data_IF_023707905047
#
_entry.id   IF_023707905047
#
_cell.length_a   1.000
_cell.length_b   1.000
_cell.length_c   1.000
_cell.angle_alpha   90.00
_cell.angle_beta   90.00
_cell.angle_gamma   90.00
#
_symmetry.space_group_name_H-M   'P 1'
#
loop_
_entity.id
_entity.type
_entity.pdbx_description
1 polymer ?
#
# COMPACT_ATOMS: atom_id res chain seq x y z
N UNK A 1 11.80 -60.33 37.13
CA UNK A 1 12.57 -59.91 36.60
C UNK A 1 12.15 -58.73 35.67
N UNK A 2 11.36 -57.82 35.83
CA UNK A 2 10.80 -56.49 35.31
C UNK A 2 12.00 -55.75 34.42
N UNK A 3 12.01 -56.12 32.90
CA UNK A 3 12.82 -54.82 31.72
C UNK A 3 11.69 -53.62 31.73
N UNK A 4 12.45 -52.61 32.17
CA UNK A 4 11.70 -51.25 32.29
C UNK A 4 12.51 -50.83 30.65
N UNK A 5 11.39 -50.48 29.54
CA UNK A 5 11.85 -50.00 28.32
C UNK A 5 11.49 -48.19 28.78
N UNK A 6 12.66 -47.46 28.78
CA UNK A 6 12.51 -46.49 28.59
C UNK A 6 12.77 -45.48 27.65
N UNK A 7 11.46 -45.39 26.78
CA UNK A 7 11.28 -44.87 25.32
C UNK A 7 11.21 -43.30 25.58
N UNK A 8 12.81 -43.03 25.24
CA UNK A 8 13.17 -41.75 24.91
C UNK A 8 12.37 -40.85 23.82
N UNK A 9 11.32 -40.34 24.02
CA UNK A 9 10.71 -39.58 22.71
C UNK A 9 12.14 -38.25 22.60
N UNK A 10 12.52 -38.41 21.28
CA UNK A 10 13.44 -37.51 20.96
C UNK A 10 12.10 -36.62 20.39
N UNK A 11 12.08 -35.56 21.04
CA UNK A 11 11.20 -34.35 20.38
C UNK A 11 12.40 -33.70 19.46
N UNK A 12 11.82 -33.82 17.67
CA UNK A 12 12.91 -32.96 17.05
C UNK A 12 11.91 -31.79 16.89
N UNK A 13 12.63 -30.97 17.79
CA UNK A 13 12.29 -29.61 17.40
C UNK A 13 12.18 -29.17 16.45
N UNK A 14 11.41 -29.20 15.52
CA UNK A 14 11.75 -28.54 14.07
C UNK A 14 11.74 -26.99 14.25
N UNK A 15 12.75 -26.44 14.34
CA UNK A 15 12.58 -25.26 14.65
C UNK A 15 12.26 -24.27 13.37
N UNK A 16 11.38 -23.87 12.76
CA UNK A 16 10.95 -23.48 11.68
C UNK A 16 11.26 -22.62 11.63
N UNK A 17 12.22 -21.88 10.27
CA UNK A 17 12.45 -20.73 10.20
C UNK A 17 11.86 -19.76 9.83
N UNK A 18 10.69 -19.73 10.23
CA UNK A 18 9.34 -18.69 10.42
C UNK A 18 9.23 -18.15 11.57
N UNK A 19 10.17 -18.65 12.54
CA UNK A 19 10.11 -17.72 13.95
C UNK A 19 10.74 -16.32 13.95
N UNK A 20 11.97 -16.01 12.61
CA UNK A 20 12.64 -15.17 12.95
C UNK A 20 11.89 -13.71 12.24
N UNK A 21 11.18 -14.00 11.26
CA UNK A 21 10.23 -13.10 10.64
C UNK A 21 9.38 -12.35 11.43
N UNK A 22 8.83 -13.34 12.30
CA UNK A 22 7.78 -12.72 13.03
C UNK A 22 8.23 -11.96 14.59
N UNK A 23 9.59 -12.62 14.96
CA UNK A 23 10.21 -12.02 16.15
C UNK A 23 11.29 -10.60 16.32
N UNK A 24 11.49 -10.33 14.99
CA UNK A 24 12.01 -9.52 14.58
C UNK A 24 11.65 -7.79 15.11
N UNK A 25 11.97 -7.23 16.64
CA UNK A 25 11.61 -6.23 16.51
C UNK A 25 13.01 -5.21 16.00
N UNK A 26 12.39 -4.19 16.10
CA UNK A 26 13.22 -3.18 15.03
C UNK A 26 14.40 -3.38 15.93
N UNK A 27 14.10 -3.04 16.69
CA UNK A 27 15.73 -3.02 17.82
C UNK A 27 16.44 -4.17 17.47
N UNK A 28 16.04 -6.13 17.79
CA UNK A 28 16.87 -6.88 17.04
C UNK A 28 17.52 -6.87 15.96
N UNK A 29 16.54 -6.10 15.01
CA UNK A 29 17.30 -6.16 13.68
C UNK A 29 18.58 -4.97 13.59
N UNK A 30 18.38 -3.77 13.90
CA UNK A 30 19.78 -3.16 14.29
C UNK A 30 20.75 -3.83 14.79
N UNK A 31 20.39 -4.68 16.19
CA UNK A 31 21.57 -5.22 17.13
C UNK A 31 22.02 -6.27 15.85
N UNK A 32 21.42 -7.29 14.99
CA UNK A 32 21.78 -8.12 14.36
C UNK A 32 22.47 -7.24 13.18
N UNK A 33 22.10 -5.84 12.40
CA UNK A 33 22.44 -5.06 11.58
C UNK A 33 23.87 -4.81 11.61
N UNK A 34 24.29 -4.75 13.28
CA UNK A 34 25.51 -3.68 13.63
C UNK A 34 26.51 -5.62 14.01
N UNK A 35 25.77 -6.34 14.60
CA UNK A 35 27.10 -7.48 14.90
C UNK A 35 26.91 -8.49 13.82
N UNK A 36 26.13 -8.19 12.71
CA UNK A 36 26.72 -8.56 11.19
C UNK A 36 27.85 -7.17 10.31
N UNK A 37 28.30 -6.79 10.85
CA UNK A 37 29.14 -6.00 10.26
C UNK A 37 28.48 -5.05 8.99
N UNK A 38 27.05 -4.40 9.65
CA UNK A 38 26.50 -4.22 8.48
C UNK A 38 26.52 -2.42 9.31
N UNK A 39 27.71 -2.28 9.69
CA UNK A 39 28.21 -0.12 10.20
C UNK A 39 27.70 0.46 9.69
N UNK A 40 27.71 0.75 8.09
CA UNK A 40 27.61 1.71 7.39
C UNK A 40 25.98 1.62 7.46
N UNK A 41 25.15 1.37 7.77
CA UNK A 41 23.54 1.76 7.95
C UNK A 41 23.20 1.95 9.39
N UNK A 42 24.19 2.24 10.36
CA UNK A 42 24.22 2.23 12.10
C UNK A 42 25.21 3.29 12.53
N UNK A 43 24.80 4.41 12.40
CA UNK A 43 25.58 5.52 13.27
C UNK A 43 24.94 5.47 14.46
N UNK A 44 26.17 5.90 15.69
CA UNK A 44 25.54 6.33 17.09
C UNK A 44 25.66 7.85 17.41
N UNK A 45 24.87 8.36 16.35
CA UNK A 45 24.35 9.72 16.98
C UNK A 45 23.06 10.18 16.83
N UNK A 46 22.33 10.87 18.15
CA UNK A 46 21.77 10.94 18.10
C UNK A 46 21.18 12.42 17.55
N UNK A 47 19.86 12.48 16.61
CA UNK A 47 19.68 14.14 16.77
C UNK A 47 19.96 15.06 17.15
N UNK A 48 20.58 16.11 16.63
CA UNK A 48 20.32 17.08 17.85
C UNK A 48 18.63 17.81 17.77
N UNK A 49 17.91 17.82 16.42
CA UNK A 49 16.36 18.07 16.59
C UNK A 49 15.60 17.11 17.50
N UNK A 50 15.87 15.84 17.36
CA UNK A 50 15.41 15.04 18.65
C UNK A 50 15.04 15.23 19.93
N UNK A 51 16.76 15.55 19.82
CA UNK A 51 16.86 16.14 21.65
C UNK A 51 16.16 16.83 22.47
N UNK A 52 15.86 18.13 20.96
CA UNK A 52 15.34 19.29 21.39
C UNK A 52 14.19 19.47 21.16
N UNK A 53 13.62 18.53 20.77
CA UNK A 53 11.61 18.50 20.53
C UNK A 53 11.26 17.59 21.74
N UNK A 54 10.11 18.18 21.89
CA UNK A 54 8.85 17.37 23.30
C UNK A 54 9.11 16.01 22.63
N UNK A 55 9.06 15.06 23.32
CA UNK A 55 9.14 13.63 22.72
C UNK A 55 7.36 13.56 22.61
N UNK A 56 7.28 12.62 21.68
CA UNK A 56 5.40 12.58 20.79
C UNK A 56 4.89 14.21 20.74
N UNK A 57 5.33 15.20 20.18
CA UNK A 57 5.29 16.04 19.56
C UNK A 57 4.80 15.89 18.23
N UNK A 58 4.12 16.67 17.68
CA UNK A 58 4.18 16.90 16.06
C UNK A 58 5.75 17.01 15.16
N UNK A 59 6.21 17.97 15.50
CA UNK A 59 7.46 18.41 15.51
C UNK A 59 8.42 17.13 15.66
N UNK A 60 8.34 16.44 16.88
CA UNK A 60 9.04 15.52 17.02
C UNK A 60 8.57 13.96 15.86
N UNK A 61 7.45 13.82 15.67
CA UNK A 61 7.15 12.82 14.54
C UNK A 61 7.60 13.52 12.95
N UNK A 62 7.28 14.39 12.88
CA UNK A 62 7.80 15.23 11.63
C UNK A 62 8.97 15.03 11.17
N UNK A 63 10.60 15.36 12.30
CA UNK A 63 11.17 14.93 12.66
C UNK A 63 11.74 13.70 12.39
N UNK A 64 10.80 12.61 12.50
CA UNK A 64 10.79 11.23 12.52
C UNK A 64 11.86 10.24 13.37
N UNK A 65 11.62 11.42 14.52
CA UNK A 65 12.13 10.89 15.72
C UNK A 65 11.34 9.65 16.93
N UNK A 66 11.03 9.05 15.99
CA UNK A 66 9.97 7.68 16.47
C UNK A 66 10.83 6.72 15.60
N UNK A 67 11.79 7.15 14.77
CA UNK A 67 12.67 5.56 14.18
C UNK A 67 13.71 5.99 15.26
N UNK A 68 13.99 4.46 15.17
CA UNK A 68 14.50 3.85 16.00
C UNK A 68 15.99 4.48 16.40
N UNK A 69 16.53 4.57 14.87
CA UNK A 69 17.63 5.23 14.59
C UNK A 69 18.12 6.75 15.33
N UNK A 70 16.89 7.28 15.71
CA UNK A 70 17.20 8.64 16.76
C UNK A 70 16.68 8.26 18.18
N UNK A 71 16.12 7.33 18.52
CA UNK A 71 15.56 7.19 20.11
C UNK A 71 16.86 6.17 20.38
N UNK A 72 17.26 5.13 19.80
CA UNK A 72 18.35 4.40 20.90
C UNK A 72 19.69 4.52 20.24
N UNK A 73 20.36 5.84 19.89
CA UNK A 73 21.75 6.25 19.56
C UNK A 73 22.01 5.53 18.21
N UNK A 74 21.07 5.19 17.54
CA UNK A 74 21.50 4.51 16.62
C UNK A 74 21.17 4.80 15.21
N UNK A 75 22.26 5.39 14.44
CA UNK A 75 21.13 6.55 12.90
C UNK A 75 21.83 4.96 12.34
N UNK A 76 20.42 4.39 11.49
CA UNK A 76 20.28 3.84 10.08
C UNK A 76 20.48 5.12 9.12
N UNK A 77 21.03 5.30 7.90
CA UNK A 77 21.03 6.22 6.88
C UNK A 77 20.12 6.21 6.17
N UNK A 78 19.30 6.17 6.66
CA UNK A 78 17.74 6.54 6.04
C UNK A 78 17.83 7.25 4.84
N UNK A 79 17.83 7.65 3.65
CA UNK A 79 17.77 8.41 2.50
C UNK A 79 16.20 10.04 3.32
N UNK A 80 16.78 10.92 3.00
CA UNK A 80 15.73 11.88 3.59
C UNK A 80 14.23 11.65 2.82
N UNK A 81 13.97 10.64 2.78
CA UNK A 81 12.96 10.36 2.03
C UNK A 81 12.26 9.05 2.86
N UNK A 82 11.16 8.89 1.99
CA UNK A 82 10.74 7.09 2.75
C UNK A 82 10.82 6.32 1.40
N UNK A 83 11.33 6.57 1.00
CA UNK A 83 12.58 5.66 -0.42
C UNK A 83 13.49 6.55 -0.71
N UNK A 84 14.91 5.76 -0.59
CA UNK A 84 16.12 6.27 -1.72
C UNK A 84 15.98 6.75 -3.12
N UNK A 85 16.29 8.38 -2.79
CA UNK A 85 15.80 8.79 -4.36
C UNK A 85 16.57 7.91 -5.44
N UNK A 86 16.01 7.79 -6.76
CA UNK A 86 15.98 6.74 -7.63
C UNK A 86 17.35 6.28 -7.90
N UNK A 87 18.50 6.92 -7.63
CA UNK A 87 19.89 6.93 -7.98
C UNK A 87 20.43 6.23 -6.56
N UNK A 88 19.85 6.14 -5.97
CA UNK A 88 20.60 5.29 -4.62
C UNK A 88 20.58 4.05 -4.16
N UNK A 89 21.33 3.19 -4.59
CA UNK A 89 21.42 1.83 -3.99
C UNK A 89 20.43 1.22 -3.22
N UNK A 90 19.46 0.72 -2.88
CA UNK A 90 18.44 -0.21 -1.72
C UNK A 90 19.43 -1.22 -1.40
N UNK A 91 19.09 -0.67 -0.22
CA UNK A 91 20.10 -1.56 1.41
C UNK A 91 19.04 -1.88 2.49
N UNK A 92 19.88 -2.63 3.41
CA UNK A 92 19.43 -3.56 4.16
C UNK A 92 18.49 -2.08 5.10
N UNK A 93 18.90 -0.94 5.45
CA UNK A 93 18.10 -0.15 5.62
C UNK A 93 17.07 0.47 5.38
N UNK A 94 17.28 0.39 4.06
CA UNK A 94 15.87 0.51 3.58
C UNK A 94 14.82 -0.43 3.50
N UNK A 95 14.99 -1.61 3.83
CA UNK A 95 14.23 -2.61 3.75
C UNK A 95 13.60 -2.76 5.39
N UNK A 96 14.73 -2.44 6.46
CA UNK A 96 13.91 -2.29 7.67
C UNK A 96 12.80 -1.03 7.67
N UNK A 97 12.92 -0.41 6.91
CA UNK A 97 12.55 1.14 6.99
C UNK A 97 10.54 0.88 6.62
N UNK A 98 10.91 0.12 5.27
CA UNK A 98 9.88 -0.43 4.60
C UNK A 98 8.74 -1.60 5.33
N UNK A 99 9.53 -2.71 6.10
CA UNK A 99 8.95 -3.23 6.72
C UNK A 99 8.39 -3.26 8.55
N UNK A 100 9.19 -2.19 9.18
CA UNK A 100 8.97 -2.17 10.39
C UNK A 100 8.56 -0.59 10.37
N UNK A 101 8.28 0.15 9.65
CA UNK A 101 7.95 1.68 10.05
C UNK A 101 6.54 1.83 10.51
N UNK A 102 5.38 0.85 10.42
CA UNK A 102 4.44 0.56 10.93
C UNK A 102 4.21 -0.48 11.73
N UNK A 103 5.06 -1.50 12.03
CA UNK A 103 4.40 -2.57 12.90
C UNK A 103 4.25 -2.70 14.42
N UNK A 104 6.18 -1.64 14.36
CA UNK A 104 6.58 -1.22 15.42
C UNK A 104 6.72 0.08 16.15
N UNK A 105 5.95 0.80 15.38
CA UNK A 105 5.44 2.37 16.29
C UNK A 105 5.00 1.89 17.34
N UNK A 106 5.46 2.42 18.53
CA UNK A 106 4.94 1.99 20.07
C UNK A 106 3.52 2.73 19.89
N UNK A 107 2.86 1.88 20.12
CA UNK A 107 1.18 2.09 19.98
C UNK A 107 0.55 3.47 21.69
N UNK A 108 1.78 3.61 21.89
CA UNK A 108 1.40 4.79 23.40
C UNK A 108 1.17 5.99 22.72
N UNK A 109 1.57 6.53 21.67
CA UNK A 109 0.99 7.26 20.66
C UNK A 109 -0.15 7.48 20.48
N UNK A 110 -1.66 7.41 21.01
CA UNK A 110 -2.67 7.96 21.30
C UNK A 110 -3.65 8.04 19.58
N UNK A 111 -3.01 8.23 18.57
CA UNK A 111 -3.47 9.29 17.36
C UNK A 111 -3.44 7.83 16.18
N UNK A 112 -3.26 6.69 16.37
CA UNK A 112 -2.64 5.64 15.23
C UNK A 112 -3.64 4.44 15.78
N UNK A 113 -4.55 3.94 15.77
CA UNK A 113 -4.56 2.91 15.93
C UNK A 113 -4.78 1.71 14.84
N UNK A 114 -4.10 0.40 14.80
CA UNK A 114 -4.33 -1.12 14.14
C UNK A 114 -5.43 -1.74 13.65
N UNK A 115 -5.94 -1.81 12.72
CA UNK A 115 -6.76 -3.00 12.48
C UNK A 115 -6.09 -4.36 11.99
N UNK A 116 -6.71 -5.22 12.45
CA UNK A 116 -6.44 -6.23 11.66
C UNK A 116 -7.55 -7.72 11.05
N UNK A 117 -7.64 -7.33 9.63
CA UNK A 117 -8.54 -8.40 9.08
C UNK A 117 -8.28 -9.70 9.09
N UNK A 118 -8.63 -10.75 9.87
CA UNK A 118 -8.67 -12.03 10.01
C UNK A 118 -8.24 -12.58 8.66
N UNK A 119 -7.51 -14.40 8.79
CA UNK A 119 -7.48 -15.10 7.74
C UNK A 119 -8.96 -15.72 7.57
N UNK A 120 -8.82 -15.79 6.29
CA UNK A 120 -10.01 -16.79 5.88
C UNK A 120 -9.75 -18.19 6.44
N UNK A 121 -11.10 -18.73 7.30
CA UNK A 121 -11.40 -20.25 7.53
C UNK A 121 -10.85 -21.44 6.20
N UNK A 122 -11.09 -20.43 4.86
CA UNK A 122 -10.98 -20.90 4.07
C UNK A 122 -10.12 -20.63 2.92
N UNK A 123 -8.64 -20.60 2.97
CA UNK A 123 -8.00 -19.43 1.69
C UNK A 123 -8.06 -19.88 0.79
N UNK A 124 -8.48 -19.15 -0.31
CA UNK A 124 -7.83 -19.32 -1.72
C UNK A 124 -6.46 -19.78 -2.12
N UNK A 125 -6.19 -21.34 -2.21
CA UNK A 125 -5.08 -22.61 -2.33
C UNK A 125 -4.89 -21.88 -3.86
N UNK A 126 -3.76 -21.57 -4.62
CA UNK A 126 -3.35 -21.30 -6.11
C UNK A 126 -2.84 -22.38 -6.11
N UNK A 127 -2.85 -23.08 -7.74
CA UNK A 127 -2.67 -24.27 -8.28
C UNK A 127 -1.12 -23.46 -9.08
N UNK A 128 -0.04 -24.13 -8.74
CA UNK A 128 1.14 -23.98 -9.67
C UNK A 128 1.94 -24.83 -10.95
N UNK A 129 2.73 -23.85 -11.55
CA UNK A 129 3.57 -25.38 -12.78
C UNK A 129 4.40 -24.12 -12.99
N UNK A 130 5.33 -23.83 -12.02
CA UNK A 130 7.08 -23.21 -11.99
C UNK A 130 7.61 -23.44 -13.48
N UNK A 131 7.54 -22.19 -13.95
CA UNK A 131 8.41 -22.13 -15.05
C UNK A 131 10.11 -21.34 -14.40
N UNK A 132 11.44 -21.39 -15.03
CA UNK A 132 12.42 -20.70 -14.47
C UNK A 132 12.63 -19.77 -15.46
N UNK A 133 12.91 -17.99 -14.52
CA UNK A 133 13.27 -16.94 -15.60
C UNK A 133 15.10 -16.27 -14.68
N UNK A 134 15.54 -17.03 -15.38
CA UNK A 134 16.54 -16.04 -15.41
C UNK A 134 17.12 -14.60 -15.55
N UNK A 135 16.36 -14.03 -16.00
CA UNK A 135 16.34 -12.34 -16.07
C UNK A 135 15.49 -12.19 -14.83
N UNK A 136 14.66 -12.56 -14.35
CA UNK A 136 13.91 -11.76 -13.36
C UNK A 136 14.89 -12.64 -12.16
N UNK A 137 15.42 -13.90 -12.00
CA UNK A 137 16.64 -14.29 -10.75
C UNK A 137 17.70 -13.05 -11.04
N UNK A 138 18.14 -12.47 -11.82
CA UNK A 138 19.19 -11.10 -12.25
C UNK A 138 18.85 -10.15 -11.60
N UNK A 139 17.26 -9.51 -11.73
CA UNK A 139 16.52 -8.65 -11.54
C UNK A 139 16.81 -8.66 -9.64
N UNK A 140 16.15 -9.45 -9.21
CA UNK A 140 16.24 -10.13 -7.43
C UNK A 140 17.37 -10.17 -6.86
N UNK A 141 18.58 -10.14 -7.44
CA UNK A 141 19.79 -10.58 -7.47
C UNK A 141 20.10 -9.10 -7.20
N UNK A 142 19.82 -8.02 -7.95
CA UNK A 142 20.85 -6.72 -8.60
C UNK A 142 19.95 -5.53 -8.29
N UNK A 143 18.98 -6.03 -7.72
CA UNK A 143 17.98 -4.58 -7.68
C UNK A 143 16.98 -4.69 -6.01
N UNK A 144 16.30 -3.12 -5.86
CA UNK A 144 15.28 -3.33 -4.94
C UNK A 144 14.52 -4.20 -5.16
N UNK A 145 13.73 -5.38 -6.17
CA UNK A 145 12.90 -6.14 -5.91
C UNK A 145 13.19 -7.18 -5.31
N UNK A 146 11.91 -7.60 -4.12
CA UNK A 146 11.81 -8.32 -3.33
C UNK A 146 11.38 -9.68 -3.15
N UNK A 147 9.90 -9.19 -4.44
CA UNK A 147 9.14 -10.58 -4.48
C UNK A 147 8.39 -10.51 -5.90
N UNK A 148 8.22 -11.43 -7.11
CA UNK A 148 7.45 -11.42 -8.00
C UNK A 148 6.78 -12.62 -8.02
N UNK A 149 5.21 -12.53 -8.81
CA UNK A 149 4.54 -13.48 -8.95
C UNK A 149 3.88 -13.17 -10.24
N UNK A 150 3.78 -14.21 -11.04
CA UNK A 150 2.97 -14.17 -12.40
C UNK A 150 1.90 -15.60 -12.00
N UNK A 151 0.45 -15.03 -12.14
CA UNK A 151 -0.46 -15.85 -12.12
C UNK A 151 -1.06 -15.93 -13.82
N UNK A 152 -1.17 -17.09 -14.08
CA UNK A 152 -1.89 -16.96 -15.87
C UNK A 152 -2.36 -18.28 -16.11
N UNK A 153 -3.26 -18.50 -16.87
CA UNK A 153 -3.93 -19.86 -17.08
C UNK A 153 -4.12 -20.90 -16.27
N UNK A 154 -4.90 -19.85 -14.99
CA UNK A 154 -5.41 -20.09 -13.75
C UNK A 154 -3.94 -20.69 -12.62
N UNK A 155 -3.35 -20.70 -12.42
CA UNK A 155 -2.17 -21.08 -11.60
C UNK A 155 -1.23 -19.97 -11.95
N UNK A 156 -0.15 -20.25 -10.75
CA UNK A 156 0.97 -19.64 -10.54
C UNK A 156 2.06 -20.38 -11.46
N UNK A 157 2.50 -19.21 -12.83
CA UNK A 157 3.10 -19.91 -13.54
C UNK A 157 4.79 -19.53 -12.94
N UNK A 158 5.01 -18.38 -12.28
CA UNK A 158 6.48 -17.75 -11.86
C UNK A 158 6.52 -17.22 -10.17
N UNK A 159 7.10 -17.92 -9.43
CA UNK A 159 6.97 -17.28 -8.04
C UNK A 159 8.59 -17.42 -7.54
N UNK A 160 9.24 -15.83 -7.17
CA UNK A 160 10.02 -15.62 -7.14
C UNK A 160 10.48 -14.66 -5.79
N UNK A 161 11.71 -15.21 -4.88
CA UNK A 161 11.73 -14.32 -3.28
C UNK A 161 13.09 -13.65 -4.11
N UNK A 162 13.44 -12.43 -3.42
CA UNK A 162 14.90 -12.14 -3.38
C UNK A 162 15.79 -13.10 -2.78
N UNK A 163 16.93 -13.65 -3.08
CA UNK A 163 17.72 -14.50 -2.60
C UNK A 163 18.23 -14.68 -0.93
N UNK A 164 18.71 -15.57 -0.53
CA UNK A 164 18.62 -15.62 0.89
C UNK A 164 20.36 -14.97 1.30
N UNK A 165 21.23 -14.66 0.07
CA UNK A 165 22.58 -13.99 0.19
C UNK A 165 22.01 -12.54 0.01
N UNK A 166 20.72 -11.94 0.12
CA UNK A 166 20.10 -10.91 -0.17
C UNK A 166 19.29 -10.41 0.97
N UNK A 167 18.14 -9.73 0.66
CA UNK A 167 16.88 -9.66 1.42
C UNK A 167 15.68 -10.96 1.88
N UNK A 168 16.32 -11.90 1.00
CA UNK A 168 15.40 -12.88 1.11
C UNK A 168 15.60 -13.63 2.34
N UNK A 169 16.22 -13.44 2.86
CA UNK A 169 16.70 -14.12 4.53
C UNK A 169 15.47 -13.86 5.39
N UNK A 170 15.40 -12.44 5.13
CA UNK A 170 14.30 -11.19 6.06
C UNK A 170 12.70 -11.37 5.64
N UNK A 171 12.58 -12.06 3.96
CA UNK A 171 11.00 -12.21 3.75
C UNK A 171 10.86 -13.21 3.60
N UNK A 172 9.73 -13.82 3.74
CA UNK A 172 8.60 -15.05 3.45
C UNK A 172 7.71 -14.72 2.60
N UNK A 173 6.70 -15.93 2.07
CA UNK A 173 5.39 -15.83 2.10
C UNK A 173 4.50 -15.63 3.70
N UNK A 174 5.07 -15.54 4.44
CA UNK A 174 3.77 -14.28 5.76
C UNK A 174 4.21 -13.19 5.80
N UNK A 175 5.57 -12.64 5.26
CA UNK A 175 5.82 -11.17 5.35
C UNK A 175 4.97 -10.50 4.74
N UNK A 176 4.37 -9.58 5.91
CA UNK A 176 3.87 -8.38 5.34
C UNK A 176 4.88 -7.27 4.77
N UNK A 177 3.94 -6.69 3.65
CA UNK A 177 4.97 -5.62 2.54
C UNK A 177 3.49 -4.97 2.40
N UNK A 178 4.30 -3.43 2.76
CA UNK A 178 3.35 -2.53 2.39
C UNK A 178 2.72 -2.14 1.48
N UNK A 179 1.28 -1.50 0.86
CA UNK A 179 0.77 -1.59 -0.08
C UNK A 179 1.16 -0.20 -0.85
N UNK A 180 1.98 0.64 -0.61
CA UNK A 180 2.11 2.09 -0.52
C UNK A 180 0.75 2.79 -1.61
N UNK A 181 0.61 3.50 -2.68
CA UNK A 181 -0.63 3.30 -3.37
C UNK A 181 -1.51 2.37 -4.28
N UNK A 182 -1.11 1.11 -4.06
CA UNK A 182 -1.44 -0.02 -4.34
C UNK A 182 -2.85 0.15 -2.90
N UNK A 183 -2.50 0.54 -2.51
CA UNK A 183 -3.96 0.52 -0.91
C UNK A 183 -5.22 1.68 -1.28
N UNK A 184 -4.66 2.28 -2.33
CA UNK A 184 -5.59 3.51 -2.88
C UNK A 184 -6.74 2.37 -3.78
N UNK A 185 -5.97 2.07 -4.88
CA UNK A 185 -7.26 0.45 -5.13
C UNK A 185 -7.87 -0.51 -4.46
N UNK A 186 -7.02 -0.75 -3.07
CA UNK A 186 -7.57 -1.52 -2.52
C UNK A 186 -9.26 -0.93 -2.03
N UNK A 187 -9.20 0.63 -1.38
CA UNK A 187 -9.62 1.32 -1.00
C UNK A 187 -10.99 1.02 -1.81
N UNK A 188 -10.90 1.64 -2.84
CA UNK A 188 -11.66 1.70 -4.09
C UNK A 188 -12.82 0.19 -4.56
N UNK A 189 -11.72 -0.75 -4.31
CA UNK A 189 -12.37 -2.43 -4.34
C UNK A 189 -13.48 -2.33 -2.86
N UNK A 190 -13.06 -1.76 -1.41
CA UNK A 190 -13.56 -1.78 -0.30
C UNK A 190 -15.13 -0.85 -0.83
N UNK A 191 -14.65 -0.11 -1.00
CA UNK A 191 -15.69 0.91 -1.49
C UNK A 191 -16.67 0.19 -2.76
N UNK A 192 -16.42 -0.84 -3.62
CA UNK A 192 -17.31 -1.26 -4.32
C UNK A 192 -18.43 -2.30 -3.79
N UNK A 193 -18.07 -3.21 -2.34
CA UNK A 193 -18.65 -4.02 -1.41
C UNK A 193 -19.81 -2.87 -0.79
N UNK A 194 -19.26 -1.59 -0.35
CA UNK A 194 -20.37 -0.50 0.21
C UNK A 194 -20.98 -0.49 -0.53
N UNK A 195 -20.96 0.01 -1.78
CA UNK A 195 -22.18 -0.09 -3.00
C UNK A 195 -23.18 -1.06 -2.67
N UNK A 196 -22.24 -2.57 -3.21
CA UNK A 196 -23.16 -3.42 -3.68
C UNK A 196 -23.56 -4.02 -2.14
N UNK A 197 -23.48 -3.28 -0.77
CA UNK A 197 -24.32 -3.89 0.46
C UNK A 197 -25.35 -2.80 0.19
N UNK A 198 -25.29 -1.71 -0.12
CA UNK A 198 -26.49 -0.96 -0.11
C UNK A 198 -26.21 0.31 0.78
N UNK A 199 -24.88 0.87 1.13
CA UNK A 199 -24.48 1.83 2.39
C UNK A 199 -24.24 3.08 1.53
N UNK A 200 -23.84 2.62 -0.15
CA UNK A 200 -23.93 3.89 -1.08
C UNK A 200 -24.54 3.13 -1.73
N UNK A 201 -25.29 4.47 -2.64
CA UNK A 201 -26.38 4.27 -3.97
C UNK A 201 -25.44 3.61 -4.93
N UNK A 202 -24.59 4.43 -5.04
CA UNK A 202 -23.33 4.03 -6.83
C UNK A 202 -22.10 5.06 -6.62
N UNK A 203 -20.95 4.52 -7.81
CA UNK A 203 -20.03 5.20 -8.17
C UNK A 203 -20.47 6.64 -8.56
N UNK A 204 -21.29 7.30 -9.23
CA UNK A 204 -21.83 8.43 -9.01
C UNK A 204 -22.91 9.54 -8.18
N UNK A 205 -22.90 8.56 -6.73
CA UNK A 205 -23.90 9.38 -5.50
C UNK A 205 -22.81 10.80 -5.18
N UNK A 206 -23.03 11.61 -4.82
CA UNK A 206 -22.72 12.55 -4.30
C UNK A 206 -22.70 13.18 -3.24
N UNK A 207 -21.14 13.41 -2.86
CA UNK A 207 -20.85 13.71 -1.53
C UNK A 207 -21.37 14.71 -0.52
N UNK A 208 -23.17 15.31 -0.64
CA UNK A 208 -23.41 16.00 -0.07
C UNK A 208 -24.39 15.69 1.35
N UNK A 209 -24.26 14.55 1.66
CA UNK A 209 -24.64 14.08 2.67
C UNK A 209 -24.04 14.24 3.85
N UNK A 210 -22.14 14.14 3.84
CA UNK A 210 -21.10 14.31 4.76
C UNK A 210 -21.37 15.44 5.29
N UNK A 211 -21.16 16.39 6.81
CA UNK A 211 -21.10 17.34 6.76
C UNK A 211 -19.55 17.98 7.19
N UNK A 212 -18.57 16.55 7.23
CA UNK A 212 -17.51 16.63 7.12
C UNK A 212 -17.05 17.83 5.76
N UNK A 213 -17.20 17.42 4.76
CA UNK A 213 -16.78 18.01 3.77
C UNK A 213 -17.77 19.52 3.12
N UNK A 214 -18.79 19.80 4.03
CA UNK A 214 -19.15 21.11 3.81
C UNK A 214 -18.54 22.92 3.79
N UNK A 215 -18.64 23.45 3.24
CA UNK A 215 -17.97 24.70 2.53
C UNK A 215 -16.36 24.21 2.15
N UNK A 216 -15.90 22.79 2.00
CA UNK A 216 -15.21 22.51 1.14
C UNK A 216 -15.52 22.57 -0.54
N UNK A 217 -14.12 22.17 -1.21
CA UNK A 217 -14.54 22.24 -2.50
C UNK A 217 -15.00 20.47 -2.70
N UNK A 218 -14.59 19.83 -2.04
CA UNK A 218 -15.19 18.62 -2.15
C UNK A 218 -16.86 18.04 -1.50
N UNK A 219 -17.60 19.33 -1.60
CA UNK A 219 -18.97 19.37 -1.20
C UNK A 219 -19.83 18.94 -2.68
N UNK A 220 -20.71 18.59 -2.33
CA UNK A 220 -21.44 17.94 -3.31
C UNK A 220 -20.75 17.75 -4.70
N UNK A 221 -19.63 16.84 -4.74
CA UNK A 221 -18.71 16.51 -5.51
C UNK A 221 -19.54 14.60 -6.26
N UNK A 222 -19.40 14.55 -7.30
CA UNK A 222 -19.53 12.68 -7.11
C UNK A 222 -18.37 12.13 -7.12
N UNK A 223 -18.77 11.07 -6.34
CA UNK A 223 -17.47 10.00 -5.90
C UNK A 223 -16.96 10.07 -7.08
N UNK A 224 -17.66 9.45 -8.44
CA UNK A 224 -16.60 9.28 -9.64
C UNK A 224 -15.28 10.10 -9.91
N UNK A 225 -15.64 11.54 -9.44
CA UNK A 225 -14.41 12.46 -9.49
C UNK A 225 -13.79 12.41 -8.73
N UNK A 226 -13.99 12.11 -7.27
CA UNK A 226 -12.66 12.09 -6.33
C UNK A 226 -12.13 10.89 -6.68
N UNK A 227 -12.55 9.70 -6.95
CA UNK A 227 -12.22 8.52 -7.33
C UNK A 227 -10.66 8.45 -8.48
N UNK A 228 -11.40 9.39 -9.25
CA UNK A 228 -10.62 9.81 -10.60
C UNK A 228 -9.75 10.90 -10.45
N UNK A 229 -9.62 11.34 -9.40
CA UNK A 229 -8.42 12.55 -8.77
C UNK A 229 -9.19 13.68 -9.87
N UNK A 230 -9.98 13.85 -10.23
CA UNK A 230 -10.29 14.87 -11.18
C UNK A 230 -11.53 15.98 -10.22
N UNK A 231 -11.11 16.33 -8.86
CA UNK A 231 -11.72 17.07 -8.01
C UNK A 231 -11.83 18.45 -8.47
N UNK A 232 -10.78 18.88 -9.27
CA UNK A 232 -11.00 20.56 -9.36
C UNK A 232 -9.83 21.19 -8.41
N UNK A 233 -8.52 19.91 -7.50
CA UNK A 233 -8.26 20.59 -6.21
C UNK A 233 -7.25 21.08 -6.64
N UNK A 234 -6.37 20.89 -7.95
CA UNK A 234 -5.27 21.29 -8.19
C UNK A 234 -4.54 22.63 -8.19
N UNK A 235 -5.90 23.58 -7.93
CA UNK A 235 -5.47 25.29 -7.31
C UNK A 235 -4.63 25.05 -6.05
N UNK A 236 -5.21 24.26 -5.18
CA UNK A 236 -4.78 24.69 -3.82
C UNK A 236 -3.95 23.15 -3.50
N UNK A 237 -3.72 22.14 -4.08
CA UNK A 237 -2.79 20.93 -3.95
C UNK A 237 -1.90 20.62 -5.53
N UNK A 238 -0.58 21.08 -5.21
CA UNK A 238 0.24 20.51 -6.57
C UNK A 238 1.02 19.45 -5.91
N UNK A 239 1.64 18.31 -6.81
CA UNK A 239 2.48 17.20 -6.55
C UNK A 239 1.99 16.91 -4.94
N UNK A 240 0.89 16.82 -4.41
CA UNK A 240 0.69 16.31 -3.03
C UNK A 240 0.79 16.97 -2.37
N UNK A 241 1.12 18.60 -2.26
CA UNK A 241 1.65 19.72 -1.18
C UNK A 241 0.41 20.74 -1.65
N UNK A 242 0.09 21.50 -0.41
CA UNK A 242 -0.61 22.33 -0.74
C UNK A 242 0.00 23.52 -1.47
N UNK A 243 -0.51 24.57 -2.33
CA UNK A 243 -0.09 25.55 -2.62
C UNK A 243 -0.03 26.89 -1.74
N UNK A 244 0.96 27.65 -1.33
CA UNK A 244 0.75 28.62 -0.53
C UNK A 244 0.87 28.38 1.13
N UNK A 245 2.02 26.87 1.31
CA UNK A 245 1.36 26.69 2.47
C UNK A 245 2.49 26.46 3.51
N UNK A 246 3.01 28.27 3.24
CA UNK A 246 3.56 28.78 4.45
C UNK A 246 3.08 28.89 5.31
N UNK A 247 1.79 29.20 5.85
CA UNK A 247 1.48 29.00 7.46
C UNK A 247 0.51 27.83 7.21
N UNK A 248 0.62 26.97 6.12
CA UNK A 248 0.65 25.86 6.74
C UNK A 248 1.60 24.18 6.80
N UNK A 249 3.15 24.79 6.22
CA UNK A 249 4.12 24.46 6.84
C UNK A 249 4.59 24.30 8.30
N UNK A 250 4.40 25.77 8.51
CA UNK A 250 4.64 26.40 9.79
C UNK A 250 3.39 25.59 10.91
N UNK A 251 2.30 25.39 10.65
CA UNK A 251 1.22 24.17 11.41
C UNK A 251 1.28 23.04 11.79
N UNK A 252 1.62 22.33 10.36
CA UNK A 252 1.52 21.17 10.60
C UNK A 252 2.87 20.43 9.71
N UNK A 253 4.20 21.22 9.96
CA UNK A 253 5.85 20.70 9.11
C UNK A 253 5.99 19.46 8.33
N UNK A 254 4.51 19.13 7.99
CA UNK A 254 4.80 17.64 6.94
C UNK A 254 4.04 17.91 5.79
N UNK A 255 4.47 17.12 5.38
CA UNK A 255 3.49 16.28 4.25
C UNK A 255 2.19 16.18 4.00
N UNK A 256 1.30 16.33 2.76
CA UNK A 256 0.37 15.99 2.58
C UNK A 256 0.07 13.73 3.30
N UNK A 257 1.36 13.79 2.52
CA UNK A 257 1.71 11.95 3.18
C UNK A 257 2.00 11.48 4.32
N UNK A 258 2.07 12.16 5.49
CA UNK A 258 1.94 12.43 6.74
C UNK A 258 0.96 11.42 7.17
N UNK A 259 1.01 10.25 7.45
CA UNK A 259 0.21 9.42 7.94
C UNK A 259 -0.57 9.75 9.70
N UNK A 260 0.03 10.75 9.54
CA UNK A 260 -0.48 11.41 11.69
C UNK A 260 -1.18 12.44 11.15
N UNK A 261 -1.63 12.74 9.93
CA UNK A 261 -2.39 14.54 10.12
C UNK A 261 -3.86 13.48 9.60
N UNK A 262 -4.83 13.67 10.18
CA UNK A 262 -6.24 13.47 9.87
C UNK A 262 -6.69 14.00 9.02
N UNK A 263 -8.02 13.23 7.83
CA UNK A 263 -8.95 14.08 6.84
C UNK A 263 -9.07 15.49 7.51
N UNK A 264 -10.10 15.41 9.02
CA UNK A 264 -10.50 16.87 9.44
C UNK A 264 -9.32 17.66 9.50
N UNK A 265 -8.12 17.82 9.76
CA UNK A 265 -7.00 18.18 9.86
C UNK A 265 -7.11 19.21 8.19
N UNK A 266 -6.96 18.06 7.35
CA UNK A 266 -6.84 18.30 5.15
C UNK A 266 -7.90 19.56 5.44
N UNK A 267 -9.42 18.98 5.55
CA UNK A 267 -10.00 19.56 5.21
C UNK A 267 -10.72 21.43 5.93
N UNK A 268 -10.41 21.12 7.18
CA UNK A 268 -9.96 22.59 7.49
C UNK A 268 -9.53 23.61 7.03
N UNK A 269 -8.76 23.22 6.28
CA UNK A 269 -7.53 24.14 5.30
C UNK A 269 -7.99 23.98 4.37
N UNK A 270 -9.17 23.46 3.59
CA UNK A 270 -9.63 23.92 2.10
C UNK A 270 -11.18 24.43 2.90
N UNK A 271 -11.56 24.50 3.76
CA UNK A 271 -12.83 25.34 4.09
C UNK A 271 -12.81 26.81 3.27
N UNK A 272 -13.88 27.06 2.71
CA UNK A 272 -14.24 28.50 1.86
C UNK A 272 -13.60 27.92 0.13
N UNK A 273 -12.65 26.75 0.28
CA UNK A 273 -13.04 27.10 -1.01
C UNK A 273 -13.86 26.11 -2.36
N UNK A 274 -13.49 26.75 -3.60
CA UNK A 274 -14.46 26.05 -4.47
C UNK A 274 -13.71 24.93 -5.74
N UNK A 275 -14.01 23.98 -5.93
CA UNK A 275 -13.75 23.08 -7.36
C UNK A 275 -13.60 24.00 -8.65
N UNK A 276 -12.28 24.28 -8.71
CA UNK A 276 -11.72 24.42 -10.12
C UNK A 276 -12.22 23.69 -11.60
N UNK A 277 -11.83 24.02 -12.45
CA UNK A 277 -12.28 23.05 -13.93
C UNK A 277 -11.77 21.91 -13.35
N UNK A 278 -12.25 20.53 -13.69
CA UNK A 278 -11.65 19.39 -13.63
C UNK A 278 -10.43 18.96 -14.35
N UNK A 279 -9.73 18.49 -13.92
CA UNK A 279 -8.52 17.48 -14.72
C UNK A 279 -7.56 16.80 -13.23
N UNK A 280 -7.08 15.74 -13.88
CA UNK A 280 -6.48 14.78 -13.68
C UNK A 280 -5.48 15.44 -12.14
N UNK A 281 -5.41 15.34 -10.91
CA UNK A 281 -4.45 15.44 -10.22
C UNK A 281 -3.70 14.22 -8.76
N UNK A 282 -2.91 14.01 -9.25
CA UNK A 282 -2.77 12.71 -8.05
C UNK A 282 -2.38 13.08 -6.91
N UNK A 283 -3.21 13.08 -5.62
CA UNK A 283 -3.09 13.03 -4.21
C UNK A 283 -3.69 12.42 -3.68
N UNK A 284 -3.47 12.29 -2.30
CA UNK A 284 -4.20 11.67 -1.18
C UNK A 284 -5.37 11.77 -0.29
N UNK A 285 -5.57 13.36 -0.84
CA UNK A 285 -6.96 13.64 -0.19
C UNK A 285 -7.93 12.95 -0.47
N UNK A 286 -7.90 12.69 -2.26
CA UNK A 286 -8.86 12.18 -2.78
C UNK A 286 -9.19 10.89 -2.55
N UNK A 287 -8.14 9.72 -2.20
CA UNK A 287 -8.18 8.62 -1.75
C UNK A 287 -8.77 8.37 -0.55
N UNK A 288 -8.08 9.36 0.40
CA UNK A 288 -8.75 9.49 1.74
C UNK A 288 -10.17 9.39 1.55
N UNK A 289 -10.19 10.59 1.41
CA UNK A 289 -12.70 11.31 1.15
C UNK A 289 -13.37 9.65 0.49
N UNK A 290 -12.35 9.14 0.11
CA UNK A 290 -12.97 7.46 -0.50
C UNK A 290 -13.65 6.97 0.40
N UNK A 291 -12.24 6.02 0.97
CA UNK A 291 -12.11 5.52 1.97
C UNK A 291 -13.24 5.82 2.95
N UNK A 292 -13.12 7.38 3.25
CA UNK A 292 -13.50 7.58 4.88
C UNK A 292 -15.00 8.24 4.33
N UNK A 293 -14.76 8.13 3.12
CA UNK A 293 -17.10 7.74 3.17
C UNK A 293 -17.37 6.94 3.51
N UNK A 294 -16.97 6.10 2.93
CA UNK A 294 -17.52 4.41 3.58
C UNK A 294 -17.10 4.28 4.86
N UNK A 295 -16.24 4.79 5.44
CA UNK A 295 -16.00 4.66 7.16
C UNK A 295 -17.43 5.43 7.48
N UNK A 296 -17.92 6.77 6.61
CA UNK A 296 -18.92 7.58 7.40
C UNK A 296 -20.20 7.15 7.10
N UNK A 297 -20.20 6.08 5.66
CA UNK A 297 -21.78 5.78 5.77
C UNK A 297 -21.67 4.19 6.55
N UNK A 298 -20.63 3.67 6.74
CA UNK A 298 -21.12 2.34 7.25
C UNK A 298 -21.03 2.03 8.84
N UNK A 299 -20.25 3.32 9.16
CA UNK A 299 -20.39 3.62 10.40
C UNK A 299 -19.46 2.31 11.64
N UNK A 300 -20.25 1.39 12.30
CA UNK A 300 -19.95 0.31 13.15
C UNK A 300 -19.85 -0.52 12.51
N UNK A 301 -19.99 -0.57 11.06
CA UNK A 301 -20.52 -1.98 10.16
C UNK A 301 -18.93 -1.50 8.80
N UNK A 302 -18.05 -0.88 9.19
CA UNK A 302 -16.71 -0.63 8.39
C UNK A 302 -15.99 -1.41 8.19
N UNK A 303 -15.66 -2.32 9.86
CA UNK A 303 -14.65 -3.64 10.11
C UNK A 303 -15.30 -4.74 9.06
N UNK A 304 -16.93 -5.10 9.09
CA UNK A 304 -17.54 -5.99 8.29
C UNK A 304 -17.23 -5.98 6.87
N UNK A 305 -17.34 -4.39 6.19
CA UNK A 305 -17.13 -4.13 4.96
C UNK A 305 -15.73 -4.83 4.86
N UNK A 306 -14.59 -4.44 5.82
CA UNK A 306 -13.24 -4.65 5.45
C UNK A 306 -12.96 -6.21 5.84
N UNK A 307 -13.99 -7.12 6.35
CA UNK A 307 -14.06 -8.56 6.69
C UNK A 307 -14.56 -9.44 5.73
N UNK A 308 -15.61 -8.64 5.02
CA UNK A 308 -16.09 -9.29 3.38
C UNK A 308 -15.25 -9.09 2.37
N UNK A 309 -14.43 -7.88 2.27
CA UNK A 309 -13.36 -7.52 1.09
C UNK A 309 -12.79 -8.85 1.04
N UNK A 310 -11.60 -9.07 1.90
CA UNK A 310 -10.54 -9.40 2.57
C UNK A 310 -10.55 -10.70 2.74
N UNK A 311 -11.39 -11.37 3.61
CA UNK A 311 -11.47 -12.21 4.41
C UNK A 311 -12.36 -13.32 3.51
N UNK A 312 -13.66 -12.98 3.14
CA UNK A 312 -14.39 -13.41 2.70
C UNK A 312 -13.87 -13.83 1.02
N UNK A 313 -14.10 -12.72 0.29
CA UNK A 313 -14.41 -12.49 -0.75
C UNK A 313 -13.26 -12.61 -1.72
N UNK A 314 -11.97 -12.17 -1.12
CA UNK A 314 -10.64 -12.45 -1.50
C UNK A 314 -9.86 -13.69 -0.86
N UNK A 315 -10.59 -14.36 0.16
CA UNK A 315 -9.91 -15.64 0.80
C UNK A 315 -8.43 -15.33 1.32
N UNK A 316 -8.21 -14.29 1.98
CA UNK A 316 -6.26 -14.16 2.43
C UNK A 316 -6.50 -15.24 3.19
N UNK A 317 -5.46 -15.02 3.68
CA UNK A 317 -4.15 -16.56 4.28
C UNK A 317 -3.54 -16.03 5.16
N UNK A 318 -3.17 -15.29 5.18
CA UNK A 318 -2.61 -14.04 6.01
C UNK A 318 -3.59 -12.68 6.23
N UNK A 319 -3.39 -12.79 7.75
CA UNK A 319 -4.64 -10.88 8.19
C UNK A 319 -3.63 -10.19 7.35
N UNK A 320 -4.67 -9.33 6.95
CA UNK A 320 -4.63 -7.91 6.00
C UNK A 320 -4.25 -6.89 7.61
N UNK A 321 -3.23 -5.95 7.37
CA UNK A 321 -3.10 -4.64 8.72
C UNK A 321 -3.78 -3.26 7.57
N UNK A 322 -4.49 -2.65 8.36
CA UNK A 322 -4.83 -1.84 8.21
C UNK A 322 -4.94 -0.40 9.45
N UNK A 323 -4.27 0.84 9.24
CA UNK A 323 -4.45 1.84 10.29
C UNK A 323 -5.28 3.16 10.19
N UNK A 324 -6.13 3.46 11.11
CA UNK A 324 -6.95 4.49 11.73
C UNK A 324 -5.84 5.52 11.94
N UNK A 325 -6.37 6.47 11.87
CA UNK A 325 -5.53 7.76 12.69
C UNK A 325 -6.58 8.68 13.42
N UNK A 326 -6.27 9.24 13.99
CA UNK A 326 -6.99 10.08 14.90
C UNK A 326 -6.64 11.63 15.27
N UNK A 327 -7.33 12.53 15.34
CA UNK A 327 -6.75 13.82 15.36
C UNK A 327 -6.96 14.21 16.56
N UNK A 328 -7.12 13.07 17.82
CA UNK A 328 -7.81 13.45 19.33
C UNK A 328 -7.89 12.29 19.54
N UNK A 329 -7.40 12.11 20.95
CA UNK A 329 -6.96 10.45 21.62
C UNK A 329 -8.72 9.69 22.19
N UNK A 330 -9.43 10.36 22.32
CA UNK A 330 -11.05 9.66 22.28
C UNK A 330 -11.79 10.10 20.67
N UNK A 331 -11.17 10.47 19.74
CA UNK A 331 -12.84 10.57 18.60
C UNK A 331 -12.21 9.27 17.78
N UNK A 332 -13.27 9.22 16.84
CA UNK A 332 -13.24 7.56 16.33
C UNK A 332 -11.63 8.74 14.84
N UNK A 333 -11.12 7.25 14.56
CA UNK A 333 -10.00 7.77 13.83
C UNK A 333 -10.64 8.08 12.24
N UNK A 334 -9.62 8.87 11.58
CA UNK A 334 -10.08 8.21 9.92
C UNK A 334 -9.04 7.21 9.47
N UNK A 335 -10.05 6.22 8.74
CA UNK A 335 -9.55 5.07 8.20
C UNK A 335 -7.74 5.59 6.39
N UNK A 336 -6.85 4.72 6.64
CA UNK A 336 -5.78 5.09 6.50
C UNK A 336 -5.88 4.14 4.99
N UNK A 337 -4.93 4.84 3.88
CA UNK A 337 -5.26 4.13 2.84
C UNK A 337 -4.33 2.98 2.68
N UNK A 338 -3.55 3.13 3.68
CA UNK A 338 -2.36 2.07 3.65
C UNK A 338 -2.41 0.48 4.22
N UNK A 339 -2.38 -0.35 3.19
CA UNK A 339 -2.46 -1.66 3.80
C UNK A 339 -1.18 -2.33 3.96
N UNK A 340 -1.12 -3.67 4.77
CA UNK A 340 0.19 -4.62 4.45
C UNK A 340 -0.63 -6.14 4.46
N UNK A 341 -0.37 -6.34 3.48
CA UNK A 341 -0.70 -7.93 3.48
C UNK A 341 0.62 -8.46 2.68
N UNK A 342 0.52 -9.86 3.02
CA UNK A 342 1.71 -10.81 2.01
C UNK A 342 1.68 -10.96 0.64
N UNK A 343 2.45 -11.12 0.14
CA UNK A 343 2.80 -11.10 -1.20
C UNK A 343 1.80 -12.36 -1.93
N UNK A 344 1.48 -13.26 -1.49
CA UNK A 344 0.13 -14.22 -1.83
C UNK A 344 -0.88 -13.89 -1.67
N UNK A 345 -1.29 -12.67 -0.60
CA UNK A 345 -2.72 -12.29 -0.32
C UNK A 345 -2.92 -11.08 -1.38
N UNK A 346 -1.60 -10.13 -1.55
CA UNK A 346 -2.17 -9.15 -2.97
C UNK A 346 -2.10 -9.91 -3.91
N UNK A 347 -1.89 -11.12 -4.38
CA UNK A 347 -2.43 -11.91 -5.42
C UNK A 347 -3.63 -12.28 -5.64
N UNK A 348 -4.47 -12.89 -3.82
CA UNK A 348 -5.80 -12.96 -3.38
C UNK A 348 -7.11 -12.10 -3.83
N UNK A 349 -6.56 -10.86 -3.47
CA UNK A 349 -7.03 -9.64 -3.62
C UNK A 349 -7.55 -9.26 -5.21
N UNK A 350 -6.35 -9.28 -6.03
CA UNK A 350 -6.16 -9.47 -7.05
C UNK A 350 -7.15 -10.10 -8.02
N UNK A 351 -6.85 -12.25 -7.99
CA UNK A 351 -8.15 -12.52 -8.26
C UNK A 351 -9.23 -12.60 -7.53
N UNK A 352 -9.87 -12.09 -6.83
CA UNK A 352 -11.38 -11.85 -6.28
C UNK A 352 -11.41 -10.91 -6.80
N UNK A 353 -11.14 -9.74 -7.67
CA UNK A 353 -11.15 -8.76 -8.41
C UNK A 353 -11.74 -9.24 -9.85
N UNK A 354 -10.41 -10.28 -10.20
CA UNK A 354 -10.50 -11.12 -11.59
C UNK A 354 -11.63 -11.52 -11.76
N UNK A 355 -11.95 -12.28 -10.88
CA UNK A 355 -12.97 -13.77 -10.79
C UNK A 355 -14.71 -12.48 -10.08
N UNK A 356 -14.48 -10.87 -10.05
CA UNK A 356 -15.90 -10.42 -9.87
C UNK A 356 -15.84 -9.93 -11.15
N UNK A 357 -15.05 -9.03 -12.12
CA UNK A 357 -15.03 -8.73 -13.55
C UNK A 357 -15.42 -9.85 -14.35
N UNK A 358 -14.98 -11.33 -14.45
CA UNK A 358 -15.64 -12.12 -15.03
C UNK A 358 -16.74 -12.58 -14.96
N UNK A 359 -16.96 -12.99 -13.58
CA UNK A 359 -18.29 -13.41 -13.32
C UNK A 359 -19.76 -12.11 -13.57
N UNK A 360 -19.33 -11.05 -13.47
CA UNK A 360 -20.32 -9.92 -13.58
C UNK A 360 -21.43 -9.94 -12.44
N UNK A 361 -20.70 -10.00 -11.45
CA UNK A 361 -21.03 -9.64 -9.92
C UNK A 361 -20.95 -8.18 -9.41
N UNK A 362 -21.76 -8.07 -8.83
CA UNK A 362 -21.64 -6.47 -8.30
C UNK A 362 -20.58 -5.65 -8.06
N UNK A 363 -19.77 -6.05 -7.71
CA UNK A 363 -18.60 -5.85 -7.78
C UNK A 363 -17.67 -5.66 -8.53
N UNK A 364 -17.96 -6.58 -9.71
CA UNK A 364 -17.24 -6.75 -11.25
C UNK A 364 -18.17 -6.00 -11.80
N UNK A 365 -19.11 -5.24 -11.88
CA UNK A 365 -20.27 -4.23 -12.70
C UNK A 365 -19.66 -3.02 -12.16
N UNK A 366 -19.10 -2.54 -10.35
CA UNK A 366 -18.23 -1.87 -10.38
C UNK A 366 -17.11 -1.64 -11.09
N UNK A 367 -16.01 -2.30 -11.06
CA UNK A 367 -15.00 -2.29 -11.62
C UNK A 367 -15.20 -2.27 -13.02
N UNK A 368 -16.14 -2.79 -13.70
CA UNK A 368 -15.91 -2.23 -15.07
C UNK A 368 -16.71 -1.04 -15.10
N UNK A 369 -17.86 -0.12 -14.21
CA UNK A 369 -17.77 1.15 -14.37
C UNK A 369 -16.88 2.14 -14.65
N UNK A 370 -16.01 1.52 -13.51
CA UNK A 370 -14.76 2.94 -13.21
C UNK A 370 -13.99 2.28 -14.57
N UNK A 371 -13.74 1.46 -15.27
CA UNK A 371 -12.88 1.14 -16.04
C UNK A 371 -13.54 1.66 -17.54
N UNK A 372 -15.13 2.09 -17.41
CA UNK A 372 -15.44 2.48 -18.88
C UNK A 372 -15.69 4.47 -18.72
N UNK A 373 -15.39 4.89 -17.22
CA UNK A 373 -15.72 6.14 -16.94
C UNK A 373 -13.85 6.37 -16.60
N UNK A 374 -12.90 5.94 -17.06
CA UNK A 374 -11.52 6.32 -16.78
C UNK A 374 -10.87 7.62 -17.44
N UNK A 375 -10.37 8.20 -16.83
CA UNK A 375 -9.87 9.63 -17.68
C UNK A 375 -8.61 9.17 -18.03
N UNK A 376 -8.55 10.75 -18.99
CA UNK A 376 -7.07 10.41 -19.69
C UNK A 376 -5.90 11.33 -18.46
N UNK A 377 -4.73 10.61 -18.24
CA UNK A 377 -3.40 11.72 -17.19
C UNK A 377 -2.63 12.28 -18.49
N UNK A 378 -2.97 12.66 -19.82
CA UNK A 378 -2.68 13.40 -20.51
C UNK A 378 -1.74 14.92 -20.11
N UNK A 379 -2.15 15.15 -19.02
CA UNK A 379 -1.93 16.90 -18.23
C UNK A 379 -1.01 16.82 -17.24
N UNK A 380 -0.28 15.72 -17.03
CA UNK A 380 0.35 14.71 -16.13
C UNK A 380 1.79 14.85 -16.71
N UNK A 381 2.91 15.74 -16.98
CA UNK A 381 3.98 15.93 -17.32
C UNK A 381 4.64 14.98 -16.12
N UNK A 382 5.22 14.01 -16.35
CA UNK A 382 6.33 13.33 -15.54
C UNK A 382 7.34 12.61 -16.65
N UNK A 383 8.26 12.86 -16.13
CA UNK A 383 9.51 12.44 -17.09
C UNK A 383 10.27 11.11 -16.05
N UNK A 384 10.83 10.08 -16.97
CA UNK A 384 11.28 9.03 -16.06
C UNK A 384 10.97 7.46 -17.09
N UNK A 385 11.72 6.89 -16.32
CA UNK A 385 11.74 5.53 -17.11
C UNK A 385 10.34 4.14 -16.32
N UNK A 386 9.79 5.09 -15.21
CA UNK A 386 9.09 4.64 -14.26
C UNK A 386 7.74 4.12 -14.78
N UNK A 387 6.98 3.35 -14.38
CA UNK A 387 5.82 2.87 -14.62
C UNK A 387 4.82 3.55 -15.51
N UNK A 388 4.79 5.05 -14.77
CA UNK A 388 4.08 6.36 -15.06
C UNK A 388 3.83 6.21 -16.56
N UNK A 389 4.85 6.04 -17.61
CA UNK A 389 4.63 6.16 -18.95
C UNK A 389 3.96 5.44 -19.59
N UNK A 390 3.82 4.30 -19.37
CA UNK A 390 3.15 3.31 -19.86
C UNK A 390 1.71 3.34 -19.62
N UNK A 391 1.29 4.02 -18.01
CA UNK A 391 -0.42 3.95 -17.50
C UNK A 391 -0.69 5.35 -18.30
N UNK A 392 -1.49 5.64 -19.09
CA UNK A 392 -2.11 6.72 -19.99
C UNK A 392 -3.20 7.06 -19.20
N UNK A 393 -3.97 6.54 -18.56
CA UNK A 393 -5.57 6.65 -18.21
C UNK A 393 -5.67 6.41 -16.59
N UNK A 394 -6.58 6.75 -15.85
CA UNK A 394 -6.95 6.74 -14.35
C UNK A 394 -8.55 5.87 -14.73
N UNK A 395 -8.85 5.20 -13.07
CA UNK A 395 -9.84 4.42 -13.52
C UNK A 395 -10.33 4.69 -12.01
N UNK A 396 -11.30 5.10 -11.41
CA UNK A 396 -11.21 4.96 -9.74
C UNK A 396 -10.63 4.40 -8.74
N UNK A 397 -9.14 5.03 -8.62
CA UNK A 397 -8.16 4.63 -8.25
C UNK A 397 -7.02 3.69 -8.61
N UNK A 398 -7.01 3.21 -10.04
CA UNK A 398 -6.42 2.22 -10.47
C UNK A 398 -5.89 3.15 -12.03
N UNK A 399 -4.57 2.57 -12.14
CA UNK A 399 -3.77 3.00 -13.37
C UNK A 399 -4.77 2.35 -14.65
N UNK A 400 -4.60 2.96 -15.73
CA UNK A 400 -5.17 1.67 -17.05
C UNK A 400 -4.77 3.09 -18.03
N UNK A 401 -5.34 2.19 -19.41
CA UNK A 401 -4.86 2.66 -20.60
C UNK A 401 -3.63 2.76 -21.15
N UNK A 402 -2.73 1.38 -20.44
CA UNK A 402 -1.80 1.19 -21.44
C UNK A 402 -1.24 1.49 -22.33
N UNK A 403 0.05 2.23 -22.76
CA UNK A 403 0.93 2.13 -23.76
C UNK A 403 1.04 0.87 -24.68
N UNK A 404 0.69 1.15 -25.93
CA UNK A 404 0.50 0.02 -26.55
C UNK A 404 -0.14 -1.37 -26.13
N UNK A 405 -1.27 -1.45 -25.70
CA UNK A 405 -2.33 -2.46 -25.19
C UNK A 405 -3.32 -1.65 -25.97
N UNK A 406 -4.37 -2.17 -26.60
CA UNK A 406 -5.81 -1.99 -26.68
C UNK A 406 -6.48 -1.21 -25.87
N UNK A 407 -6.81 0.14 -26.34
CA UNK A 407 -8.21 0.56 -25.19
C UNK A 407 -9.32 0.37 -24.40
N UNK A 408 -9.73 -1.21 -25.52
CA UNK A 408 -10.42 -1.84 -25.17
C UNK A 408 -10.44 -2.42 -24.41
N UNK A 409 -9.13 -3.53 -24.43
CA UNK A 409 -8.81 -4.61 -23.30
C UNK A 409 -8.19 -3.62 -21.80
N UNK A 410 -9.03 -4.64 -20.96
CA UNK A 410 -9.46 -4.25 -19.71
C UNK A 410 -8.05 -4.82 -18.66
N UNK A 411 -7.24 -3.63 -18.95
CA UNK A 411 -5.87 -3.70 -17.97
C UNK A 411 -6.10 -2.80 -16.99
N UNK A 412 -6.05 -3.32 -15.61
CA UNK A 412 -5.93 -1.75 -14.54
C UNK A 412 -4.76 -2.12 -13.50
N UNK A 413 -4.19 -1.55 -13.28
CA UNK A 413 -3.22 -1.11 -12.35
C UNK A 413 -3.08 -0.98 -11.20
N UNK A 414 -2.90 -1.67 -9.99
CA UNK A 414 -2.56 -0.74 -8.49
C UNK A 414 -0.89 -0.65 -8.33
N UNK A 415 -0.42 0.84 -8.82
CA UNK A 415 1.01 1.33 -8.08
C UNK A 415 1.02 1.92 -7.44
N UNK A 416 2.00 1.45 -6.53
CA UNK A 416 2.14 2.06 -5.38
C UNK A 416 3.62 2.45 -5.57
N UNK A 417 4.34 3.52 -4.95
CA UNK A 417 5.42 3.64 -4.43
C UNK A 417 7.00 2.81 -4.24
N UNK A 418 8.29 2.87 -5.23
CA UNK A 418 9.06 2.23 -4.60
C UNK A 418 9.21 0.57 -4.88
N UNK A 419 8.10 0.39 -6.05
CA UNK A 419 7.81 -0.94 -7.18
C UNK A 419 7.47 -1.67 -6.75
N UNK A 420 5.76 -1.45 -5.58
CA UNK A 420 4.62 -2.22 -5.27
C UNK A 420 3.29 -2.37 -6.40
N UNK A 421 3.59 -3.13 -7.53
CA UNK A 421 2.64 -3.75 -8.53
C UNK A 421 1.87 -4.72 -8.44
N UNK A 422 0.60 -4.29 -8.60
CA UNK A 422 -0.45 -5.70 -9.11
C UNK A 422 -1.20 -5.17 -10.12
N UNK A 423 -0.83 -5.90 -11.31
CA UNK A 423 -1.42 -5.29 -12.32
C UNK A 423 -2.40 -6.61 -13.02
N UNK A 424 -3.82 -6.37 -13.37
CA UNK A 424 -4.77 -7.24 -13.89
C UNK A 424 -5.17 -7.23 -15.19
N UNK A 425 -4.93 -7.83 -16.08
CA UNK A 425 -5.36 -8.39 -17.30
C UNK A 425 -6.71 -9.15 -17.38
N UNK A 426 -7.69 -8.13 -17.24
CA UNK A 426 -9.41 -9.19 -16.64
C UNK A 426 -9.57 -9.90 -17.87
N UNK A 427 -9.18 -9.72 -19.51
CA UNK A 427 -9.59 -10.03 -20.75
C UNK A 427 -8.75 -11.33 -20.75
N UNK A 428 -7.57 -11.53 -20.03
CA UNK A 428 -6.68 -12.71 -20.47
C UNK A 428 -6.30 -13.77 -19.23
N UNK A 429 -6.91 -13.33 -18.39
CA UNK A 429 -7.05 -13.43 -17.11
C UNK A 429 -4.75 -13.79 -16.46
N UNK A 430 -4.71 -12.35 -16.75
CA UNK A 430 -3.52 -12.87 -16.17
C UNK A 430 -3.39 -11.65 -15.02
N UNK A 431 -2.02 -11.83 -14.30
CA UNK A 431 -1.99 -11.40 -12.78
C UNK A 431 -0.44 -10.98 -12.92
N UNK A 432 -0.08 -10.38 -12.80
CA UNK A 432 1.35 -9.49 -12.19
C UNK A 432 1.76 -8.93 -10.77
N UNK A 433 2.10 -9.79 -9.74
CA UNK A 433 3.04 -9.33 -8.23
C UNK A 433 3.89 -8.51 -8.11
N UNK A 434 4.38 -7.58 -8.01
CA UNK A 434 5.85 -7.18 -7.63
C UNK A 434 5.51 -6.84 -6.50
N UNK A 435 6.40 -6.81 -5.52
CA UNK A 435 7.00 -6.24 -4.11
C UNK A 435 8.37 -5.50 -3.81
N UNK A 436 8.53 -4.55 -3.62
CA UNK A 436 10.04 -4.21 -4.23
C UNK A 436 10.32 -2.90 -3.09
N UNK A 437 11.91 -2.55 -2.41
CA UNK A 437 11.98 -1.51 -1.51
C UNK A 437 12.82 -0.10 -2.58
N UNK A 438 12.40 -0.44 -4.00
CA UNK A 438 12.99 0.40 -4.90
C UNK A 438 12.85 0.26 -6.36
N UNK A 439 12.08 0.73 -7.03
CA UNK A 439 11.70 0.74 -8.52
C UNK A 439 12.89 0.54 -9.45
N UNK A 440 14.11 0.28 -8.67
CA UNK A 440 15.26 0.29 -10.25
C UNK A 440 15.39 -1.20 -10.64
N UNK A 441 14.56 -1.94 -10.96
CA UNK A 441 14.43 -2.63 -11.45
C UNK A 441 13.81 -2.86 -13.16
N UNK A 442 13.69 -3.48 -13.75
CA UNK A 442 13.27 -3.21 -15.43
C UNK A 442 11.94 -3.71 -15.06
N UNK A 443 11.20 -2.58 -14.68
CA UNK A 443 9.83 -2.92 -14.94
C UNK A 443 9.03 -2.90 -16.87
N UNK A 444 9.71 -2.20 -17.62
CA UNK A 444 9.06 -2.29 -18.81
C UNK A 444 9.06 -4.10 -19.27
N UNK A 445 9.63 -4.42 -18.97
CA UNK A 445 10.27 -6.18 -18.94
C UNK A 445 9.71 -7.46 -18.31
N UNK A 446 9.11 -6.85 -17.00
CA UNK A 446 9.14 -7.82 -16.09
C UNK A 446 7.42 -7.46 -15.15
N UNK A 447 7.09 -6.33 -15.81
CA UNK A 447 5.72 -6.43 -14.80
C UNK A 447 4.77 -5.87 -16.39
N UNK A 448 5.36 -5.07 -17.19
CA UNK A 448 4.56 -4.49 -18.77
C UNK A 448 4.80 -5.34 -19.24
N UNK A 449 5.63 -5.99 -19.96
CA UNK A 449 5.82 -7.02 -21.06
C UNK A 449 4.68 -8.30 -21.01
N UNK A 450 5.04 -8.90 -19.76
CA UNK A 450 3.73 -10.23 -19.42
C UNK A 450 2.50 -9.51 -19.87
N UNK A 451 2.18 -8.60 -19.26
CA UNK A 451 1.17 -8.16 -19.37
C UNK A 451 1.00 -7.81 -20.95
N UNK A 452 1.32 -6.94 -21.43
CA UNK A 452 1.25 -6.49 -22.90
C UNK A 452 1.47 -7.93 -23.90
N UNK A 453 1.86 -8.83 -23.47
CA UNK A 453 2.21 -9.90 -24.31
C UNK A 453 0.60 -10.17 -24.57
N UNK A 454 -0.33 -10.79 -23.66
CA UNK A 454 -1.62 -10.77 -23.92
C UNK A 454 -1.17 -12.81 -23.46
N UNK A 455 -2.49 -13.15 -24.03
CA UNK A 455 -2.27 -14.78 -24.37
C UNK A 455 -1.59 -15.32 -25.80
#
# INVERSE_FOLDING_TARGET
MMKKIINVIFSLVFLSSNAIANDLSLTKFHEWLFENGHTEYVTKEESKVCKAEPKYSNLWYYNKCDQPQYQNNLKIKFYDGWIPEHNVKPNYGTLVYELFRFIERPFKVQRVQKYEVEPSSNPYEFRSSLKEDKYLDKQLKKTGLLSYLLYEDDQITIDKISPNDRFGKFINNETKLRSMSVGRSMASYTLAHAICDGYIDSFDTRLDDWPLLENTLYYNQKLSDILNMNSGDHKYIEKGKFINSKNLAEKFKGSLDDHMVSLEQYLFYLKNTKSSKPRFNYNSINSTIALNYVLFKTGNDFEKILEKTFKDKAKIKNSVLFYKTTARPKKEGNANIQFYATRYDYLRIAKAMLDDWQNDTCEGKYLKSIFNNRISKENEKRKGKEQWPFARGYAGQFQAHYKGIDKKRAVMGMHGYGGQHVVIDFDNSRIVVTNAIHENFNYPKIVYGPIKKGK
#
